data_IF_844928960784
#
_entry.id   IF_844928960784
#
_cell.length_a   1.000
_cell.length_b   1.000
_cell.length_c   1.000
_cell.angle_alpha   90.00
_cell.angle_beta   90.00
_cell.angle_gamma   90.00
#
_symmetry.space_group_name_H-M   'P 1'
#
loop_
_entity.id
_entity.type
_entity.pdbx_description
1 polymer ?
#
# COMPACT_ATOMS: atom_id res chain seq x y z
N UNK A 1 -3.43 18.20 -42.06
CA UNK A 1 -2.18 19.44 -41.15
C UNK A 1 -3.33 18.90 -39.73
N UNK A 2 -3.71 17.72 -38.93
CA UNK A 2 -4.25 17.68 -37.93
C UNK A 2 -4.28 16.57 -36.71
N UNK A 3 -3.17 16.11 -37.02
CA UNK A 3 -2.87 14.52 -36.17
C UNK A 3 -1.27 15.42 -35.37
N UNK A 4 -0.90 16.45 -35.45
CA UNK A 4 0.09 17.30 -34.38
C UNK A 4 -0.32 17.37 -33.11
N UNK A 5 -1.71 17.28 -32.85
CA UNK A 5 -2.53 17.60 -31.37
C UNK A 5 -2.72 16.80 -30.36
N UNK A 6 -2.26 15.39 -30.35
CA UNK A 6 -2.82 14.36 -29.65
C UNK A 6 -1.84 14.40 -28.63
N UNK A 7 -2.26 14.40 -27.43
CA UNK A 7 -0.90 13.98 -26.02
C UNK A 7 -0.26 12.71 -26.49
N UNK A 8 1.11 12.78 -26.65
CA UNK A 8 1.54 11.47 -26.81
C UNK A 8 1.60 10.91 -24.77
N UNK A 9 1.38 11.15 -24.30
CA UNK A 9 1.09 10.36 -22.80
C UNK A 9 -0.59 10.96 -22.51
N UNK A 10 -1.39 9.83 -22.29
CA UNK A 10 -2.74 10.06 -21.71
C UNK A 10 -2.48 9.08 -20.66
N UNK A 11 -3.14 10.09 -19.20
CA UNK A 11 -2.77 8.65 -17.66
C UNK A 11 -4.58 7.99 -18.12
N UNK A 12 -4.90 7.36 -18.50
CA UNK A 12 -5.58 5.74 -18.51
C UNK A 12 -6.34 6.06 -17.56
N UNK A 13 -7.19 6.56 -16.79
CA UNK A 13 -7.83 6.06 -15.30
C UNK A 13 -8.17 4.46 -15.50
N UNK A 14 -7.47 3.75 -14.67
CA UNK A 14 -7.42 2.66 -14.08
C UNK A 14 -9.11 1.92 -14.05
N UNK A 15 -9.70 1.09 -14.67
CA UNK A 15 -11.46 1.03 -14.21
C UNK A 15 -11.31 0.86 -12.42
N UNK A 16 -11.82 1.60 -11.95
CA UNK A 16 -11.97 1.94 -10.42
C UNK A 16 -12.41 0.73 -9.62
N UNK A 17 -13.24 -0.06 -10.44
CA UNK A 17 -13.65 -1.45 -10.15
C UNK A 17 -12.91 -2.65 -9.48
N UNK A 18 -11.45 -2.44 -10.03
CA UNK A 18 -10.91 -3.74 -9.75
C UNK A 18 -9.83 -3.11 -8.39
N UNK A 19 -9.36 -1.86 -8.60
CA UNK A 19 -8.71 -1.19 -7.40
C UNK A 19 -9.66 -1.09 -5.66
N UNK A 20 -10.87 -0.76 -6.62
CA UNK A 20 -11.69 -0.89 -5.02
C UNK A 20 -11.55 -1.99 -4.16
N UNK A 21 -12.01 -3.86 -3.93
CA UNK A 21 -11.56 -4.63 -3.49
C UNK A 21 -10.17 -4.85 -3.18
N UNK A 22 -9.33 -4.22 -3.40
CA UNK A 22 -7.56 -4.51 -3.03
C UNK A 22 -7.37 -3.41 -1.94
N UNK A 23 -8.06 -2.21 -2.37
CA UNK A 23 -8.12 -1.22 -0.84
C UNK A 23 -8.56 -1.60 0.50
N UNK A 24 -9.53 -2.03 0.08
CA UNK A 24 -10.57 -2.67 1.22
C UNK A 24 -10.25 -3.79 1.82
N UNK A 25 -9.34 -4.45 1.43
CA UNK A 25 -8.49 -5.25 1.97
C UNK A 25 -7.26 -5.13 2.60
N UNK A 26 -6.47 -3.76 2.26
CA UNK A 26 -5.47 -3.30 2.93
C UNK A 26 -6.34 -2.42 4.09
N UNK A 27 -7.21 -1.94 4.08
CA UNK A 27 -8.15 -1.18 4.93
C UNK A 27 -8.17 -2.71 5.90
N UNK A 28 -8.89 -3.57 6.05
CA UNK A 28 -9.44 -4.81 6.64
C UNK A 28 -8.17 -4.77 7.57
N UNK A 29 -6.74 -5.35 6.73
CA UNK A 29 -5.99 -5.51 7.65
C UNK A 29 -5.15 -4.47 8.60
N UNK A 30 -5.36 -3.50 7.94
CA UNK A 30 -4.58 -2.18 9.06
C UNK A 30 -5.37 -2.16 10.40
N UNK A 31 -7.06 -2.62 10.32
CA UNK A 31 -8.00 -2.72 11.36
C UNK A 31 -7.34 -3.92 12.30
N UNK A 32 -7.05 -5.31 11.56
CA UNK A 32 -6.68 -6.26 12.41
C UNK A 32 -5.83 -6.16 13.44
N UNK A 33 -4.32 -5.59 12.49
CA UNK A 33 -2.86 -5.20 13.09
C UNK A 33 -3.16 -4.23 14.28
N UNK A 34 -4.22 -3.25 14.34
CA UNK A 34 -4.61 -2.32 15.20
C UNK A 34 -5.14 -3.32 16.55
N UNK A 35 -5.66 -3.87 16.37
CA UNK A 35 -6.40 -4.48 17.22
C UNK A 35 -5.66 -5.26 18.07
N UNK A 36 -4.72 -6.06 17.40
CA UNK A 36 -3.81 -6.82 17.13
C UNK A 36 -2.76 -6.50 18.39
N UNK A 37 -2.12 -5.51 18.03
CA UNK A 37 -1.44 -4.75 18.61
C UNK A 37 -1.81 -3.67 20.18
N UNK A 38 -3.02 -3.24 19.64
CA UNK A 38 -3.49 -2.84 20.97
C UNK A 38 -4.00 -4.34 22.10
N UNK A 39 -4.06 -5.46 21.60
CA UNK A 39 -4.24 -6.01 22.90
C UNK A 39 -3.04 -7.17 22.91
N UNK A 40 -1.82 -7.04 22.42
CA UNK A 40 -0.40 -7.45 22.62
C UNK A 40 0.36 -6.40 24.18
N UNK A 41 0.13 -5.16 23.77
CA UNK A 41 0.43 -4.28 24.63
C UNK A 41 -0.90 -4.17 26.01
N UNK A 42 -1.95 -4.50 25.95
CA UNK A 42 -2.69 -4.60 26.78
C UNK A 42 -2.44 -5.71 28.23
N UNK A 43 -1.66 -7.01 27.31
CA UNK A 43 -1.21 -8.03 28.03
C UNK A 43 0.17 -8.62 28.54
N UNK A 44 0.94 -7.93 29.45
CA UNK A 44 2.28 -8.01 29.33
C UNK A 44 2.38 -9.03 30.12
N UNK A 45 3.53 -9.42 29.31
CA UNK A 45 4.30 -10.71 30.71
C UNK A 45 5.12 -10.35 31.53
N UNK A 46 4.90 -10.35 32.88
CA UNK A 46 5.60 -10.13 34.19
C UNK A 46 6.80 -10.97 34.00
N UNK A 47 6.79 -12.11 33.69
CA UNK A 47 8.11 -12.97 34.14
C UNK A 47 9.02 -12.73 32.81
N UNK A 48 8.99 -11.75 31.52
CA UNK A 48 9.78 -11.96 31.02
C UNK A 48 9.80 -10.22 30.20
N UNK A 49 9.98 -9.51 31.17
CA UNK A 49 9.49 -8.29 30.31
C UNK A 49 10.48 -7.62 29.35
N UNK A 50 11.90 -8.07 29.18
CA UNK A 50 13.12 -7.55 28.12
C UNK A 50 12.46 -8.52 26.95
N UNK A 51 12.34 -9.72 26.75
CA UNK A 51 11.83 -10.31 25.37
C UNK A 51 10.62 -10.03 24.91
N UNK A 52 9.37 -9.45 26.08
CA UNK A 52 8.44 -8.98 25.41
C UNK A 52 8.51 -7.87 24.97
N UNK A 53 9.32 -6.67 25.30
CA UNK A 53 9.67 -5.75 24.71
C UNK A 53 10.06 -5.35 23.60
N UNK A 54 11.14 -6.69 23.08
CA UNK A 54 11.87 -6.54 22.33
C UNK A 54 10.98 -7.28 21.11
N UNK A 55 10.07 -8.21 21.19
CA UNK A 55 8.90 -8.65 20.13
C UNK A 55 8.11 -7.72 19.98
N UNK A 56 7.59 -6.94 21.06
CA UNK A 56 6.44 -6.11 20.71
C UNK A 56 7.10 -4.55 19.86
N UNK A 57 8.39 -4.34 19.60
CA UNK A 57 8.83 -3.45 19.03
C UNK A 57 9.20 -4.07 17.98
N UNK A 58 9.50 -5.71 17.58
CA UNK A 58 9.46 -6.17 16.12
C UNK A 58 8.08 -5.98 15.92
N UNK A 59 7.27 -6.18 16.37
CA UNK A 59 5.80 -6.23 15.50
C UNK A 59 5.25 -4.87 15.08
N UNK A 60 5.80 -4.06 16.02
CA UNK A 60 5.51 -2.47 15.48
C UNK A 60 6.18 -2.28 14.11
N UNK A 61 7.58 -2.70 14.17
CA UNK A 61 8.60 -2.14 13.26
C UNK A 61 7.81 -2.71 12.03
N UNK A 62 7.56 -4.24 12.10
CA UNK A 62 7.04 -5.17 10.91
C UNK A 62 5.74 -3.77 10.06
N UNK A 63 4.76 -3.87 11.03
CA UNK A 63 3.39 -3.17 10.93
C UNK A 63 3.80 -2.07 10.08
N UNK A 64 4.72 -1.04 10.76
CA UNK A 64 4.86 0.39 9.69
C UNK A 64 5.58 -0.08 8.47
N UNK A 65 6.61 -1.21 8.20
CA UNK A 65 7.53 -1.44 7.19
C UNK A 65 6.23 -2.19 6.07
N UNK A 66 5.42 -2.99 6.31
CA UNK A 66 4.08 -3.37 5.64
C UNK A 66 3.17 -2.03 5.68
N UNK A 67 2.80 -1.00 5.71
CA UNK A 67 2.13 0.02 6.18
C UNK A 67 3.10 1.10 4.69
N UNK A 68 3.92 0.72 4.62
CA UNK A 68 4.99 1.58 3.55
C UNK A 68 4.87 1.46 2.38
N UNK A 69 4.90 0.01 2.74
CA UNK A 69 4.60 -1.61 1.44
C UNK A 69 3.25 -0.88 0.90
N UNK A 70 2.38 -0.37 1.24
CA UNK A 70 1.04 -0.37 0.99
C UNK A 70 1.23 1.39 0.14
N UNK A 71 1.61 2.01 0.67
CA UNK A 71 1.49 3.24 0.54
C UNK A 71 1.85 3.41 -1.32
N UNK A 72 2.54 2.75 -2.16
CA UNK A 72 2.51 3.10 -3.56
C UNK A 72 2.33 2.49 -4.36
N UNK A 73 1.13 1.63 -3.65
CA UNK A 73 -0.13 0.68 -4.34
C UNK A 73 -1.45 1.29 -3.85
N UNK A 74 -1.75 2.47 -3.23
CA UNK A 74 -2.67 3.25 -3.25
C UNK A 74 -2.80 4.19 -4.51
N UNK A 75 -1.60 4.59 -4.39
CA UNK A 75 -1.81 5.77 -6.42
C UNK A 75 -1.09 4.78 -7.13
N UNK A 76 -1.57 3.98 -7.98
CA UNK A 76 -1.13 3.47 -8.84
C UNK A 76 -1.01 4.26 -10.08
N UNK A 77 0.12 5.46 -10.50
CA UNK A 77 0.08 5.80 -11.89
C UNK A 77 0.50 5.09 -12.97
N UNK A 78 -0.26 4.43 -13.27
CA UNK A 78 -0.46 3.88 -14.98
C UNK A 78 -0.05 4.69 -16.12
N UNK A 79 1.17 4.54 -16.39
CA UNK A 79 1.60 5.53 -17.56
C UNK A 79 1.41 4.47 -18.73
N UNK A 80 0.42 5.18 -19.83
CA UNK A 80 0.31 4.57 -21.13
C UNK A 80 1.77 5.14 -21.63
N UNK A 81 2.56 4.22 -22.41
CA UNK A 81 3.11 4.94 -23.26
C UNK A 81 3.38 4.54 -24.77
N UNK A 82 2.76 4.92 -25.77
CA UNK A 82 2.23 4.96 -27.41
C UNK A 82 3.44 4.87 -27.51
N UNK A 83 4.34 3.66 -28.04
CA UNK A 83 5.95 3.78 -28.65
C UNK A 83 5.43 3.96 -30.44
N UNK A 84 4.02 3.34 -31.08
CA UNK A 84 3.64 3.24 -32.67
C UNK A 84 3.91 4.84 -32.84
N UNK A 85 4.03 5.75 -31.89
CA UNK A 85 3.80 7.36 -32.48
C UNK A 85 5.56 7.24 -32.30
N UNK A 86 6.44 6.86 -31.84
CA UNK A 86 7.61 7.33 -31.55
C UNK A 86 8.64 6.87 -32.97
N UNK A 87 8.09 5.79 -33.84
CA UNK A 87 8.85 5.42 -34.85
C UNK A 87 8.88 5.60 -36.29
N UNK A 88 8.02 6.80 -36.36
CA UNK A 88 7.55 7.80 -37.90
C UNK A 88 8.42 9.04 -37.85
#
# INVERSE_FOLDING_TARGET
MDEARQPLSRKVPIASSKVNPYRMIIILRLVVLAFFLRYRILNPVHDALGLWLTSVICEIWFAISWILDQFPKWFPIDRETYLDRLSL
#
